data_IF_247851505335
#
_entry.id   IF_247851505335
#
_cell.length_a   1.000
_cell.length_b   1.000
_cell.length_c   1.000
_cell.angle_alpha   90.00
_cell.angle_beta   90.00
_cell.angle_gamma   90.00
#
_symmetry.space_group_name_H-M   'P 1'
#
loop_
_entity.id
_entity.type
_entity.pdbx_description
1 polymer ?
#
# COMPACT_ATOMS: atom_id res chain seq x y z
N UNK A 1 14.10 17.24 11.71
CA UNK A 1 15.14 16.34 12.01
C UNK A 1 14.91 15.37 11.22
N UNK A 2 16.14 15.62 10.03
CA UNK A 2 16.41 14.69 8.78
C UNK A 2 17.45 14.09 8.51
N UNK A 3 18.27 13.17 9.57
CA UNK A 3 18.97 12.39 9.74
C UNK A 3 19.52 11.23 11.05
N UNK A 4 17.88 10.88 11.51
CA UNK A 4 17.60 9.82 11.68
C UNK A 4 18.01 8.33 11.35
N UNK A 5 18.97 7.60 10.58
CA UNK A 5 19.10 7.08 9.64
C UNK A 5 18.28 5.99 9.13
N UNK A 6 16.68 6.39 9.19
CA UNK A 6 15.96 5.91 8.45
C UNK A 6 16.47 5.43 6.78
N UNK A 7 17.10 5.81 6.26
CA UNK A 7 17.17 5.88 5.25
C UNK A 7 18.15 4.48 4.93
N UNK A 8 19.41 4.86 5.87
CA UNK A 8 20.54 3.94 6.20
C UNK A 8 19.74 2.40 6.27
N UNK A 9 18.89 2.64 7.33
CA UNK A 9 18.36 1.46 7.49
C UNK A 9 17.35 0.75 6.33
N UNK A 10 16.66 1.38 5.80
CA UNK A 10 15.87 1.09 4.31
C UNK A 10 17.10 0.41 3.32
N UNK A 11 18.00 1.01 3.17
CA UNK A 11 19.33 0.54 2.50
C UNK A 11 19.74 -0.85 3.14
N UNK A 12 19.95 -1.02 4.20
CA UNK A 12 20.41 -1.85 4.98
C UNK A 12 19.31 -3.69 4.49
N UNK A 13 18.34 -3.47 4.71
CA UNK A 13 17.09 -4.05 4.96
C UNK A 13 16.97 -4.79 3.27
N UNK A 14 17.18 -3.50 2.43
CA UNK A 14 17.11 -3.97 1.23
C UNK A 14 18.72 -4.45 0.20
N UNK A 15 19.27 -5.30 0.91
CA UNK A 15 20.55 -5.08 1.15
C UNK A 15 21.55 -4.79 -0.25
N UNK A 16 21.52 -3.10 -0.52
CA UNK A 16 21.98 -2.54 -0.61
C UNK A 16 23.36 -2.07 -0.04
N UNK A 17 23.77 -2.51 1.88
CA UNK A 17 24.77 -2.19 2.03
C UNK A 17 24.51 -3.95 3.07
N UNK A 18 26.09 -4.76 2.10
CA UNK A 18 26.05 -5.88 3.41
C UNK A 18 27.37 -6.09 4.36
N UNK A 19 27.86 -4.83 4.50
CA UNK A 19 28.91 -4.48 5.13
C UNK A 19 28.51 -3.90 6.54
N UNK A 20 27.83 -4.57 7.40
CA UNK A 20 27.52 -4.09 8.72
C UNK A 20 27.57 -5.04 10.11
N UNK A 21 27.64 -4.62 11.03
CA UNK A 21 27.88 -5.19 12.50
C UNK A 21 26.34 -5.86 12.85
N UNK A 22 26.71 -7.33 13.30
CA UNK A 22 25.10 -7.90 13.86
C UNK A 22 24.32 -8.19 12.94
N UNK A 23 23.19 -8.76 13.29
CA UNK A 23 22.19 -9.64 12.46
C UNK A 23 20.91 -9.16 12.11
N UNK A 24 20.25 -9.12 11.00
CA UNK A 24 19.18 -8.25 10.76
C UNK A 24 18.17 -9.65 9.93
N UNK A 25 17.40 -10.35 10.51
CA UNK A 25 16.71 -10.94 10.28
C UNK A 25 14.94 -10.80 9.62
N UNK A 26 14.71 -11.26 8.63
CA UNK A 26 13.81 -11.08 8.03
C UNK A 26 12.75 -12.84 7.80
N UNK A 27 11.95 -12.99 8.61
CA UNK A 27 11.64 -14.03 9.42
C UNK A 27 12.45 -15.40 9.63
N UNK A 28 13.19 -14.56 10.60
CA UNK A 28 14.44 -15.44 10.88
C UNK A 28 15.52 -15.79 10.07
N UNK A 29 15.65 -15.59 8.82
CA UNK A 29 16.61 -15.66 7.84
C UNK A 29 17.22 -14.20 7.62
N UNK A 30 18.58 -14.56 7.91
CA UNK A 30 19.48 -13.23 7.76
C UNK A 30 19.21 -12.67 6.73
N UNK A 31 19.74 -11.12 6.57
CA UNK A 31 19.12 -10.19 5.54
C UNK A 31 20.39 -10.56 4.07
N UNK A 32 21.51 -11.27 4.66
CA UNK A 32 22.44 -11.25 3.49
C UNK A 32 22.57 -12.84 2.94
N UNK A 33 21.51 -13.48 3.40
CA UNK A 33 21.34 -15.13 2.85
C UNK A 33 20.03 -14.91 1.88
N UNK A 34 19.32 -13.98 1.55
CA UNK A 34 18.02 -13.98 0.68
C UNK A 34 18.47 -12.90 -0.42
N UNK A 35 18.02 -13.43 -1.29
CA UNK A 35 18.40 -13.39 -3.03
C UNK A 35 18.26 -11.71 -2.65
N UNK A 36 19.38 -10.73 -3.39
CA UNK A 36 18.45 -9.34 -3.48
C UNK A 36 17.38 -9.29 -4.34
N UNK A 37 17.18 -9.71 -5.87
CA UNK A 37 16.28 -9.76 -6.23
C UNK A 37 14.63 -9.93 -5.33
N UNK A 38 14.79 -10.44 -4.54
CA UNK A 38 13.61 -11.52 -4.03
C UNK A 38 13.47 -10.17 -2.94
N UNK A 39 14.18 -10.04 -2.11
CA UNK A 39 14.17 -8.72 -0.89
C UNK A 39 13.53 -7.58 -1.71
N UNK A 40 14.27 -7.07 -3.16
CA UNK A 40 13.74 -5.71 -4.17
C UNK A 40 12.37 -6.38 -4.27
N UNK A 41 11.72 -7.07 -5.19
CA UNK A 41 10.27 -7.53 -4.90
C UNK A 41 9.53 -7.57 -4.40
N UNK A 42 9.87 -8.09 -3.37
CA UNK A 42 9.16 -7.62 -2.09
C UNK A 42 9.05 -6.43 -1.19
N UNK A 43 10.14 -5.61 -1.46
CA UNK A 43 10.36 -4.26 -0.95
C UNK A 43 10.26 -3.16 -2.02
N UNK A 44 10.06 -3.42 -3.15
CA UNK A 44 9.87 -2.54 -4.14
C UNK A 44 8.41 -1.99 -4.58
N UNK A 45 7.40 -2.68 -3.83
CA UNK A 45 5.86 -2.91 -3.88
C UNK A 45 5.50 -2.27 -2.94
N UNK A 46 6.47 -1.57 -1.78
CA UNK A 46 6.20 -0.94 -0.25
C UNK A 46 7.00 0.04 -0.50
N UNK A 47 7.78 0.81 -1.26
CA UNK A 47 8.54 2.29 -0.92
C UNK A 47 8.59 3.12 -2.37
N UNK A 48 7.84 3.75 -2.91
CA UNK A 48 7.74 5.02 -3.43
C UNK A 48 7.67 5.65 -4.85
N UNK A 49 5.94 5.02 -5.04
CA UNK A 49 5.07 5.89 -5.74
C UNK A 49 3.85 4.91 -6.21
N UNK A 50 3.35 4.95 -5.55
CA UNK A 50 2.11 4.52 -5.37
C UNK A 50 1.34 5.35 -6.46
N UNK A 51 0.27 5.15 -7.61
CA UNK A 51 -0.34 5.94 -7.92
C UNK A 51 -1.55 6.93 -7.70
N UNK A 52 -1.92 7.79 -7.51
CA UNK A 52 -3.17 8.58 -7.18
C UNK A 52 -3.92 8.47 -8.59
N UNK A 53 -4.80 7.14 -8.52
CA UNK A 53 -6.07 7.21 -9.36
C UNK A 53 -7.22 8.05 -9.24
N UNK A 54 -7.42 9.34 -9.88
CA UNK A 54 -8.78 9.71 -9.92
C UNK A 54 -9.68 8.81 -10.33
N UNK A 55 -10.14 8.12 -9.88
CA UNK A 55 -11.33 7.19 -9.51
C UNK A 55 -11.97 7.30 -8.51
N UNK A 56 -13.28 6.45 -8.25
CA UNK A 56 -14.06 6.09 -7.25
C UNK A 56 -13.23 5.23 -5.91
N UNK A 57 -13.49 5.15 -4.52
CA UNK A 57 -12.97 4.53 -3.71
C UNK A 57 -12.86 2.66 -4.37
N UNK A 58 -14.27 2.64 -5.11
CA UNK A 58 -14.65 1.48 -5.23
C UNK A 58 -13.49 0.55 -6.54
N UNK A 59 -13.31 2.08 -7.16
CA UNK A 59 -12.62 1.34 -8.38
C UNK A 59 -10.98 1.49 -8.16
N UNK A 60 -10.64 2.48 -7.73
CA UNK A 60 -9.11 2.50 -6.29
C UNK A 60 -8.92 0.98 -5.73
N UNK A 61 -9.71 0.56 -5.22
CA UNK A 61 -9.57 -0.68 -4.54
C UNK A 61 -9.55 -1.62 -5.76
N UNK A 62 -10.20 -1.77 -6.12
CA UNK A 62 -10.77 -3.01 -7.17
C UNK A 62 -10.32 -2.99 -8.29
N UNK A 63 -8.89 -2.24 -8.67
CA UNK A 63 -8.41 -2.34 -9.85
C UNK A 63 -7.60 -3.31 -10.22
N UNK A 64 -7.19 -3.82 -9.18
CA UNK A 64 -5.92 -5.32 -8.86
C UNK A 64 -7.06 -6.46 -9.01
N UNK A 65 -8.26 -6.59 -9.30
CA UNK A 65 -8.89 -7.68 -9.14
C UNK A 65 -10.58 -7.25 -9.55
N UNK A 66 -10.79 -7.19 -10.75
CA UNK A 66 -12.04 -6.51 -11.41
C UNK A 66 -13.61 -7.37 -10.64
N UNK A 67 -12.89 -8.74 -10.61
CA UNK A 67 -13.76 -9.44 -9.93
C UNK A 67 -15.25 -8.98 -8.73
N UNK A 68 -13.89 -8.55 -7.88
CA UNK A 68 -14.80 -7.86 -6.75
C UNK A 68 -15.19 -6.42 -7.15
N UNK A 69 -15.33 -5.88 -8.04
CA UNK A 69 -16.03 -4.11 -8.38
C UNK A 69 -17.26 -3.81 -8.39
N UNK A 70 -18.00 -5.27 -7.91
CA UNK A 70 -19.29 -5.09 -7.66
C UNK A 70 -19.97 -5.45 -6.61
N UNK A 71 -18.80 -6.12 -5.92
CA UNK A 71 -18.73 -7.16 -4.45
C UNK A 71 -18.54 -6.07 -3.22
N UNK A 72 -19.63 -4.84 -2.82
CA UNK A 72 -19.48 -3.66 -1.63
C UNK A 72 -19.03 -4.48 -0.45
N UNK A 73 -19.63 -5.47 0.08
CA UNK A 73 -18.52 -6.23 1.31
C UNK A 73 -17.67 -6.62 1.14
N UNK A 74 -16.73 -7.03 0.27
CA UNK A 74 -15.68 -7.74 0.07
C UNK A 74 -14.76 -5.82 0.36
N UNK A 75 -15.27 -5.41 -0.67
CA UNK A 75 -14.71 -3.81 -0.77
C UNK A 75 -14.45 -3.18 0.75
N UNK A 76 -15.70 -3.34 1.56
CA UNK A 76 -15.57 -2.87 2.75
C UNK A 76 -14.97 -3.62 3.68
N UNK A 77 -14.54 -4.92 3.57
CA UNK A 77 -14.09 -5.89 4.72
C UNK A 77 -12.70 -5.07 3.90
N UNK A 78 -12.20 -5.19 3.13
CA UNK A 78 -10.88 -4.78 2.69
C UNK A 78 -10.55 -3.45 3.03
N UNK A 79 -11.38 -2.49 2.93
CA UNK A 79 -11.30 -0.82 3.63
C UNK A 79 -10.81 -1.24 5.02
N UNK A 80 -11.78 -1.86 6.03
CA UNK A 80 -11.44 -2.19 7.43
C UNK A 80 -10.78 -2.69 7.67
N UNK A 81 -9.54 -3.76 7.11
CA UNK A 81 -8.75 -4.10 7.40
C UNK A 81 -7.42 -2.97 7.33
N UNK A 82 -7.33 -1.71 6.43
CA UNK A 82 -6.49 -1.07 6.77
C UNK A 82 -7.09 0.55 7.40
N UNK A 83 -8.11 0.21 8.05
CA UNK A 83 -8.55 1.58 9.04
C UNK A 83 -8.66 2.55 8.23
N UNK A 84 -9.70 2.57 7.36
CA UNK A 84 -10.30 3.57 6.54
C UNK A 84 -11.59 3.32 6.29
N UNK A 85 -12.41 2.05 6.27
CA UNK A 85 -14.06 2.23 6.35
C UNK A 85 -14.89 3.27 6.76
N UNK A 86 -14.12 4.01 8.23
CA UNK A 86 -14.96 5.07 8.67
C UNK A 86 -15.16 6.44 7.45
N UNK A 87 -13.85 6.42 6.92
CA UNK A 87 -13.64 7.45 6.52
C UNK A 87 -14.30 7.43 4.99
N UNK A 88 -14.49 6.22 4.03
CA UNK A 88 -15.23 6.21 3.03
C UNK A 88 -16.75 6.12 3.64
N UNK A 89 -17.39 5.65 5.15
CA UNK A 89 -18.55 6.20 5.22
C UNK A 89 -18.89 7.89 5.81
N UNK A 90 -17.88 8.15 5.87
CA UNK A 90 -17.95 10.04 6.11
C UNK A 90 -18.37 10.69 4.70
N UNK A 91 -18.42 10.17 3.85
CA UNK A 91 -18.85 10.97 2.79
C UNK A 91 -20.25 10.22 2.06
N UNK A 92 -21.16 10.78 1.43
CA UNK A 92 -22.10 10.83 1.17
C UNK A 92 -22.17 9.57 0.13
N UNK A 93 -21.55 9.79 -1.20
CA UNK A 93 -21.24 8.85 -1.87
C UNK A 93 -20.69 7.54 -1.43
N UNK A 94 -20.52 7.49 -0.13
CA UNK A 94 -19.52 6.40 0.51
C UNK A 94 -18.57 5.35 -0.62
N UNK A 95 -18.57 4.15 -1.53
CA UNK A 95 -18.03 3.20 -2.24
C UNK A 95 -17.11 4.35 -3.44
N UNK A 96 -18.53 4.91 -3.84
CA UNK A 96 -18.33 5.44 -4.89
C UNK A 96 -18.32 7.28 -5.48
N UNK A 97 -17.62 7.54 -3.75
CA UNK A 97 -17.07 8.90 -3.55
C UNK A 97 -15.89 8.86 -4.76
N UNK A 98 -15.77 9.96 -5.50
CA UNK A 98 -15.11 10.05 -6.72
C UNK A 98 -13.48 10.77 -5.66
N UNK A 99 -12.39 10.48 -5.91
CA UNK A 99 -11.08 10.82 -5.34
C UNK A 99 -10.24 11.26 -6.49
N UNK A 100 -9.33 12.47 -5.90
CA UNK A 100 -8.52 13.38 -6.96
C UNK A 100 -8.87 14.43 -6.81
N UNK A 101 -8.22 15.34 -7.81
CA UNK A 101 -8.77 16.93 -8.14
C UNK A 101 -9.31 17.35 -9.69
N UNK A 102 -9.67 16.24 -10.56
CA UNK A 102 -9.73 16.65 -11.78
C UNK A 102 -11.14 16.69 -11.84
N UNK A 103 -12.01 16.14 -11.00
CA UNK A 103 -13.33 16.30 -11.16
C UNK A 103 -14.21 17.30 -9.81
N UNK A 104 -15.02 18.32 -10.56
CA UNK A 104 -15.19 19.32 -9.65
C UNK A 104 -15.87 18.57 -7.97
N UNK A 105 -16.52 17.91 -7.84
CA UNK A 105 -17.28 16.83 -6.75
C UNK A 105 -16.01 16.17 -6.42
N UNK A 106 -14.81 16.52 -6.65
CA UNK A 106 -13.53 15.17 -6.04
C UNK A 106 -12.63 15.22 -5.04
N UNK A 107 -12.99 14.40 -4.26
CA UNK A 107 -12.63 14.42 -2.99
C UNK A 107 -10.56 14.04 -3.00
N UNK A 108 -9.77 15.47 -2.63
CA UNK A 108 -8.43 15.27 -2.20
C UNK A 108 -8.19 14.61 -0.88
N UNK A 109 -7.75 13.30 -0.76
CA UNK A 109 -7.45 12.68 0.20
C UNK A 109 -5.82 13.05 0.76
N UNK A 110 -5.38 13.24 1.77
CA UNK A 110 -3.83 13.04 2.67
C UNK A 110 -3.53 12.32 2.15
N UNK A 111 -1.83 12.40 2.10
CA UNK A 111 -1.00 11.66 1.64
C UNK A 111 -1.11 9.83 2.40
N UNK A 112 -1.30 9.88 3.66
CA UNK A 112 -1.86 8.77 4.42
C UNK A 112 -2.76 8.12 4.15
N UNK A 113 -4.26 8.72 3.83
CA UNK A 113 -4.93 8.43 3.24
C UNK A 113 -4.80 7.24 2.12
N UNK A 114 -4.15 8.01 1.30
CA UNK A 114 -3.58 7.80 -0.21
C UNK A 114 -3.11 6.44 0.09
N UNK A 115 -1.87 6.54 1.03
CA UNK A 115 -1.35 5.40 1.33
C UNK A 115 -2.17 3.84 1.67
N UNK A 116 -2.97 3.94 2.52
CA UNK A 116 -3.99 3.17 2.53
C UNK A 116 -4.63 2.36 1.60
N UNK A 117 -5.74 3.39 0.75
CA UNK A 117 -6.13 3.59 -0.64
C UNK A 117 -5.32 2.26 -1.73
N UNK A 118 -4.21 2.77 -1.62
CA UNK A 118 -3.10 2.39 -2.96
C UNK A 118 -2.72 0.15 -1.56
N UNK A 119 -2.86 0.39 -0.64
CA UNK A 119 -2.47 -0.95 0.17
C UNK A 119 -3.58 -1.75 -0.18
N UNK A 120 -5.16 -0.91 -0.09
CA UNK A 120 -6.40 -1.92 -0.46
C UNK A 120 -5.92 -2.29 -1.32
N UNK A 121 -5.97 -1.43 -2.42
CA UNK A 121 -5.87 -1.73 -4.14
C UNK A 121 -4.76 -3.36 -4.44
N UNK A 122 -3.34 -3.25 -3.74
CA UNK A 122 -2.75 -3.91 -3.54
C UNK A 122 -2.98 -5.03 -3.53
N UNK A 123 -3.95 -5.10 -1.79
CA UNK A 123 -4.31 -6.54 -1.24
C UNK A 123 -5.46 -6.78 -1.81
N UNK A 124 -6.38 -6.44 -2.99
CA UNK A 124 -7.52 -6.65 -3.34
C UNK A 124 -6.63 -7.55 -4.66
N UNK A 125 -5.90 -7.45 -4.93
CA UNK A 125 -4.87 -8.51 -5.91
C UNK A 125 -5.14 -9.83 -5.76
N UNK A 126 -5.36 -10.89 -6.01
CA UNK A 126 -5.40 -12.19 -6.26
C UNK A 126 -3.89 -12.82 -5.96
N UNK A 127 -2.98 -12.62 -4.71
CA UNK A 127 -1.92 -12.96 -4.95
C UNK A 127 -2.24 -13.72 -3.21
N UNK A 128 -1.19 -15.07 -3.40
CA UNK A 128 -1.66 -16.06 -2.12
C UNK A 128 -0.43 -15.47 -1.09
N UNK A 129 -0.10 -14.54 -0.87
CA UNK A 129 0.94 -13.46 0.38
C UNK A 129 0.68 -11.97 -0.03
N UNK A 130 0.54 -10.99 1.32
CA UNK A 130 0.99 -10.18 1.14
C UNK A 130 1.77 -9.82 2.77
N UNK A 131 2.79 -9.43 3.17
CA UNK A 131 3.68 -9.18 3.76
C UNK A 131 3.84 -7.43 4.32
#
# INVERSE_FOLDING_TARGET
MNGSGKTTLIKLIMGFYRNYEGNILINGIEVRDIEKESLLREISTLFQDFVKYEASFRENISYSNLDIMNEDEKIKNIANKFNFLDLINSYDKKLDTQLGMWFDDGINLSMGQWQKVALARAFAKKVVYIY
#
